data_IF_722376452799
#
_entry.id   IF_722376452799
#
_cell.length_a   1.000
_cell.length_b   1.000
_cell.length_c   1.000
_cell.angle_alpha   90.00
_cell.angle_beta   90.00
_cell.angle_gamma   90.00
#
_symmetry.space_group_name_H-M   'P 1'
#
loop_
_entity.id
_entity.type
_entity.pdbx_description
1 polymer ?
#
# COMPACT_ATOMS: atom_id res chain seq x y z
N UNK A 1 -3.36 5.21 -21.86
CA UNK A 1 -4.14 5.02 -20.36
C UNK A 1 -3.51 5.63 -19.64
N UNK A 2 -4.70 6.31 -18.71
CA UNK A 2 -4.09 7.28 -18.11
C UNK A 2 -3.57 6.96 -16.53
N UNK A 3 -2.19 7.40 -16.39
CA UNK A 3 -1.76 6.86 -15.27
C UNK A 3 -1.97 7.67 -14.20
N UNK A 4 -2.17 7.11 -12.66
CA UNK A 4 -1.97 8.57 -11.46
C UNK A 4 -0.76 8.48 -10.73
N UNK A 5 0.23 7.02 -11.08
CA UNK A 5 1.50 7.07 -10.58
C UNK A 5 2.70 7.16 -11.68
N UNK A 6 4.09 7.75 -11.46
CA UNK A 6 4.89 7.38 -12.86
C UNK A 6 5.92 7.82 -11.52
N UNK A 7 6.79 6.22 -11.79
CA UNK A 7 7.47 6.32 -10.99
C UNK A 7 9.05 6.42 -11.96
N UNK A 8 10.00 6.95 -12.32
CA UNK A 8 10.88 7.02 -13.39
C UNK A 8 12.82 7.48 -12.94
N UNK A 9 12.79 6.04 -13.09
CA UNK A 9 14.11 5.95 -12.80
C UNK A 9 14.94 6.33 -11.69
N UNK A 10 13.88 6.28 -10.25
CA UNK A 10 14.10 7.00 -8.84
C UNK A 10 15.51 5.95 -8.33
N UNK A 11 16.40 6.55 -7.89
CA UNK A 11 17.37 6.73 -6.50
C UNK A 11 17.04 6.77 -5.80
N UNK A 12 17.20 6.35 -4.51
CA UNK A 12 16.73 6.85 -3.21
C UNK A 12 17.66 5.99 -2.18
N UNK A 13 17.90 7.18 -1.15
CA UNK A 13 18.81 6.54 -0.02
C UNK A 13 18.04 7.11 1.50
N UNK A 14 18.83 5.59 2.19
CA UNK A 14 18.12 5.88 3.46
C UNK A 14 19.29 5.85 4.43
N UNK A 15 19.49 6.96 4.83
CA UNK A 15 21.11 7.52 5.20
C UNK A 15 21.63 7.91 4.27
N UNK A 16 23.06 7.37 4.46
CA UNK A 16 23.94 7.06 3.35
C UNK A 16 23.87 5.86 2.00
N UNK A 17 22.89 4.99 3.03
CA UNK A 17 22.88 3.84 2.35
C UNK A 17 21.86 4.15 0.52
N UNK A 18 22.28 3.46 -0.50
CA UNK A 18 21.80 3.61 -1.56
C UNK A 18 21.14 2.61 -2.14
N UNK A 19 19.82 2.52 -1.50
CA UNK A 19 18.57 1.21 -1.62
C UNK A 19 18.22 1.21 -2.62
N UNK A 20 17.76 1.81 -3.14
CA UNK A 20 16.98 2.20 -4.96
C UNK A 20 18.11 2.50 -5.97
N UNK A 21 18.30 2.19 -6.81
CA UNK A 21 19.27 1.87 -8.16
C UNK A 21 18.96 2.58 -9.18
N UNK A 22 17.75 1.99 -9.97
CA UNK A 22 16.94 2.57 -11.32
C UNK A 22 15.80 1.58 -10.71
N UNK A 23 14.59 2.39 -9.91
CA UNK A 23 13.14 2.16 -10.29
C UNK A 23 12.14 2.54 -11.00
N UNK A 24 11.64 2.18 -11.85
CA UNK A 24 11.14 3.04 -13.09
C UNK A 24 9.80 2.21 -13.33
N UNK A 25 8.68 2.44 -13.04
CA UNK A 25 6.79 1.80 -13.27
C UNK A 25 6.03 2.82 -13.35
N UNK A 26 5.02 2.40 -14.08
CA UNK A 26 3.26 3.04 -14.24
C UNK A 26 2.36 2.56 -13.31
N UNK A 27 1.60 3.44 -12.96
CA UNK A 27 0.03 2.54 -12.28
C UNK A 27 -0.87 3.41 -12.61
N UNK A 28 -1.71 2.65 -13.73
CA UNK A 28 -2.85 3.29 -14.37
C UNK A 28 -3.76 3.09 -13.17
N UNK A 29 -4.76 4.51 -13.34
CA UNK A 29 -5.72 5.17 -12.92
C UNK A 29 -7.02 3.93 -12.66
N UNK A 30 -7.20 3.88 -11.44
CA UNK A 30 -8.11 2.52 -10.99
C UNK A 30 -8.36 1.04 -11.33
N UNK A 31 -6.76 1.12 -11.10
CA UNK A 31 -6.60 -0.52 -11.26
C UNK A 31 -5.61 -1.17 -9.94
N UNK A 32 -5.17 -1.79 -9.47
CA UNK A 32 -4.21 -2.74 -8.53
C UNK A 32 -2.59 -2.60 -9.26
N UNK A 33 -1.86 -2.41 -8.74
CA UNK A 33 -0.98 -3.20 -9.01
C UNK A 33 0.07 -3.34 -7.71
N UNK A 34 0.74 -4.75 -8.22
CA UNK A 34 1.57 -5.23 -7.07
C UNK A 34 2.75 -4.72 -7.29
N UNK A 35 4.11 -4.81 -6.33
CA UNK A 35 5.07 -4.36 -6.33
C UNK A 35 5.80 -5.96 -5.32
N UNK A 36 6.06 -6.36 -6.34
CA UNK A 36 6.80 -7.83 -5.74
C UNK A 36 8.41 -7.47 -6.06
N UNK A 37 8.85 -8.95 -5.16
CA UNK A 37 10.52 -8.87 -4.75
C UNK A 37 10.48 -10.06 -3.91
N UNK A 38 11.76 -10.40 -3.43
CA UNK A 38 12.47 -10.91 -2.18
C UNK A 38 11.98 -9.85 -0.82
N UNK A 39 12.41 -9.99 0.59
CA UNK A 39 12.46 -9.22 1.52
C UNK A 39 13.83 -8.88 0.66
N UNK A 40 14.29 -7.14 1.49
CA UNK A 40 15.27 -6.59 0.99
C UNK A 40 15.24 -5.78 -0.37
N UNK A 41 14.58 -6.45 -1.30
CA UNK A 41 14.46 -6.07 -2.51
C UNK A 41 14.33 -4.35 -2.76
N UNK A 42 13.65 -3.88 -1.88
CA UNK A 42 13.48 -2.29 -2.14
C UNK A 42 11.72 -1.60 -1.68
N UNK A 43 11.22 -3.01 -1.97
CA UNK A 43 9.36 -2.51 -2.17
C UNK A 43 9.12 -2.01 -1.18
N UNK A 44 9.10 -1.89 0.33
CA UNK A 44 8.70 -1.02 1.15
C UNK A 44 9.80 0.78 0.72
N UNK A 45 10.70 0.74 0.40
CA UNK A 45 11.60 2.01 0.47
C UNK A 45 10.78 2.52 -0.76
N UNK A 46 10.35 1.40 -1.84
CA UNK A 46 9.28 2.40 -3.06
C UNK A 46 8.49 2.98 -2.34
N UNK A 47 7.72 2.59 -1.95
CA UNK A 47 6.42 2.99 -0.99
C UNK A 47 7.18 4.64 -0.53
N UNK A 48 8.15 4.51 0.45
CA UNK A 48 8.65 5.18 1.01
C UNK A 48 9.29 6.44 0.40
N UNK A 49 9.71 6.05 -0.71
CA UNK A 49 10.62 7.16 -1.94
C UNK A 49 8.97 7.89 -2.22
N UNK A 50 7.68 7.03 -3.03
CA UNK A 50 6.69 7.95 -3.27
C UNK A 50 6.03 8.93 -2.08
N UNK A 51 6.08 8.64 -0.82
CA UNK A 51 5.62 9.60 0.22
C UNK A 51 6.63 10.77 0.66
N UNK A 52 7.65 10.78 0.60
CA UNK A 52 8.48 12.04 0.65
C UNK A 52 9.31 11.18 1.87
N UNK A 53 9.42 9.88 2.63
CA UNK A 53 9.55 9.30 3.39
C UNK A 53 11.24 9.26 3.69
N UNK A 54 11.96 8.73 2.28
CA UNK A 54 13.07 8.40 1.50
C UNK A 54 13.42 9.12 0.73
N UNK A 55 14.95 9.43 1.00
CA UNK A 55 15.46 10.67 -0.07
C UNK A 55 15.32 10.19 -1.55
N UNK A 56 14.81 11.06 -2.25
CA UNK A 56 14.98 10.40 -3.76
C UNK A 56 16.23 11.38 -4.20
N UNK A 57 17.52 11.12 -4.74
CA UNK A 57 18.01 12.00 -5.01
C UNK A 57 18.42 12.32 -6.91
N UNK A 58 17.93 11.16 -7.45
CA UNK A 58 17.64 10.91 -8.94
C UNK A 58 16.26 10.54 -9.72
N UNK A 59 16.14 10.50 -10.55
CA UNK A 59 14.49 9.98 -11.28
C UNK A 59 13.36 11.04 -10.69
N UNK A 60 12.50 10.75 -10.92
CA UNK A 60 10.82 11.47 -10.88
C UNK A 60 10.06 10.84 -10.27
N UNK A 61 9.06 11.21 -8.84
CA UNK A 61 8.46 10.44 -8.88
C UNK A 61 6.96 11.45 -9.07
N UNK A 62 5.68 11.47 -10.03
CA UNK A 62 4.61 11.81 -10.57
C UNK A 62 3.34 11.80 -10.12
N UNK A 63 2.77 12.28 -9.08
CA UNK A 63 1.51 11.46 -8.98
C UNK A 63 0.38 12.37 -9.85
N UNK A 64 -0.17 12.42 -10.59
CA UNK A 64 -1.83 13.33 -11.25
C UNK A 64 -0.90 14.01 -12.17
N UNK A 65 -0.11 13.69 -12.67
CA UNK A 65 0.78 14.91 -13.49
C UNK A 65 1.23 15.98 -13.21
N UNK A 66 1.63 15.91 -11.66
CA UNK A 66 2.35 16.55 -10.32
C UNK A 66 4.03 15.84 -9.89
N UNK A 67 5.26 16.57 -10.24
CA UNK A 67 6.48 15.56 -9.47
C UNK A 67 6.07 16.23 -7.40
N UNK A 68 6.17 14.77 -7.14
CA UNK A 68 6.10 15.01 -5.50
C UNK A 68 7.37 14.88 -4.57
N UNK A 69 8.12 14.29 -5.63
CA UNK A 69 10.00 14.47 -5.04
C UNK A 69 9.45 15.28 -4.58
N UNK A 70 10.74 15.18 -2.95
CA UNK A 70 10.95 16.20 -2.19
C UNK A 70 10.18 17.38 -1.41
N UNK A 71 9.34 16.48 -1.63
CA UNK A 71 7.78 17.54 -1.32
C UNK A 71 7.86 16.53 0.79
N UNK A 72 7.06 17.58 1.83
CA UNK A 72 7.27 16.62 2.98
C UNK A 72 5.73 15.98 2.55
N UNK A 73 5.56 14.58 3.51
CA UNK A 73 5.16 13.93 3.32
C UNK A 73 3.80 14.37 3.90
N UNK A 74 3.63 15.20 4.16
CA UNK A 74 1.87 15.91 4.99
C UNK A 74 1.59 16.82 4.03
N UNK A 75 2.08 16.89 3.01
CA UNK A 75 1.80 17.96 1.56
C UNK A 75 1.40 16.40 0.52
N UNK A 76 2.23 15.54 0.19
CA UNK A 76 1.90 14.39 -0.42
C UNK A 76 0.68 13.62 -0.36
N UNK A 77 0.84 13.54 1.23
CA UNK A 77 -0.66 12.87 2.24
C UNK A 77 -1.88 14.01 1.68
N UNK A 78 -1.56 15.29 2.14
CA UNK A 78 -2.63 16.46 1.28
C UNK A 78 -3.05 15.91 -0.44
N UNK A 79 -2.21 15.26 -1.11
CA UNK A 79 -3.08 15.02 -2.33
C UNK A 79 -3.64 14.20 -2.83
N UNK A 80 -3.90 13.50 -1.75
CA UNK A 80 -4.73 12.21 -1.84
C UNK A 80 -4.09 10.97 -1.75
N UNK A 81 -3.20 10.88 -1.20
CA UNK A 81 -2.18 9.69 -1.17
C UNK A 81 -2.67 9.10 0.32
N UNK A 82 -2.71 7.70 0.62
CA UNK A 82 -3.12 7.16 1.80
C UNK A 82 -2.28 5.97 1.63
N UNK A 83 -1.78 5.72 2.93
CA UNK A 83 -0.86 4.46 3.26
C UNK A 83 -1.18 3.68 4.33
N UNK A 84 -0.71 2.66 4.22
CA UNK A 84 -0.94 0.97 5.27
C UNK A 84 0.49 0.66 5.40
N UNK A 85 0.85 1.08 6.27
CA UNK A 85 2.22 0.29 6.70
C UNK A 85 2.21 -1.37 7.00
N UNK A 86 3.31 -1.83 6.63
CA UNK A 86 3.85 -3.32 7.07
C UNK A 86 3.20 -3.52 8.59
N UNK A 87 3.93 -3.28 9.69
CA UNK A 87 3.80 -2.61 10.66
C UNK A 87 2.19 -2.61 11.77
N UNK A 88 1.66 -2.10 10.82
CA UNK A 88 0.07 -1.81 10.95
C UNK A 88 -0.06 -0.17 11.46
N UNK A 89 1.09 -0.06 12.67
CA UNK A 89 1.88 1.50 12.80
C UNK A 89 -0.01 2.08 13.59
N UNK A 90 -0.79 1.43 13.99
CA UNK A 90 -1.82 1.57 15.01
C UNK A 90 -1.74 2.28 16.44
N UNK A 91 -2.06 3.43 16.61
CA UNK A 91 -1.80 3.87 18.14
C UNK A 91 -2.78 2.67 19.19
N UNK A 92 -1.33 2.09 20.16
CA UNK A 92 -2.12 1.24 20.73
C UNK A 92 -3.34 1.62 21.84
N UNK A 93 -3.01 2.59 22.41
CA UNK A 93 -3.09 2.92 23.81
C UNK A 93 -4.40 3.80 23.28
N UNK A 94 -4.55 4.35 22.70
CA UNK A 94 -6.26 4.77 22.10
C UNK A 94 -7.24 3.90 21.58
N UNK A 95 -8.42 4.19 21.99
CA UNK A 95 -9.39 3.22 21.31
C UNK A 95 -9.79 3.13 19.87
N UNK A 96 -10.08 2.30 18.80
CA UNK A 96 -10.80 2.14 17.67
C UNK A 96 -11.44 3.23 17.14
N UNK A 97 -12.14 4.01 18.25
CA UNK A 97 -13.22 5.31 17.83
C UNK A 97 -11.98 6.17 17.41
N UNK A 98 -10.93 6.49 19.01
CA UNK A 98 -9.77 7.74 18.81
C UNK A 98 -8.52 7.40 17.33
N UNK A 99 -8.41 6.16 17.69
CA UNK A 99 -7.74 5.64 15.90
C UNK A 99 -8.28 5.88 14.83
N UNK A 100 -9.55 5.94 14.43
CA UNK A 100 -10.13 6.54 13.10
C UNK A 100 -10.74 7.65 13.38
N UNK A 101 -10.61 8.96 14.21
CA UNK A 101 -10.50 9.77 14.42
C UNK A 101 -9.42 10.59 14.19
N UNK A 102 -8.28 10.34 14.78
CA UNK A 102 -6.96 10.71 14.53
C UNK A 102 -6.43 10.90 13.25
N UNK A 103 -7.43 9.97 11.74
CA UNK A 103 -6.88 9.85 10.60
C UNK A 103 -7.69 10.76 10.06
N UNK A 104 -8.98 11.88 10.41
CA UNK A 104 -9.31 12.75 9.80
C UNK A 104 -8.36 14.13 9.34
N UNK A 105 -8.47 13.80 7.64
CA UNK A 105 -7.35 14.85 7.17
C UNK A 105 -8.73 16.53 7.43
N UNK A 106 -9.50 16.27 7.35
CA UNK A 106 -10.66 17.24 7.54
C UNK A 106 -11.60 16.76 8.50
N UNK A 107 -12.41 17.87 9.12
CA UNK A 107 -13.40 17.80 10.26
C UNK A 107 -14.21 17.36 9.52
N UNK A 108 -14.55 16.11 10.16
CA UNK A 108 -15.75 15.59 9.76
C UNK A 108 -15.65 14.39 8.75
N UNK A 109 -14.47 14.15 7.86
CA UNK A 109 -14.30 12.87 7.41
C UNK A 109 -14.58 11.06 7.86
N UNK A 110 -14.26 11.48 9.04
CA UNK A 110 -14.68 10.11 9.51
C UNK A 110 -16.38 9.98 9.75
N UNK A 111 -17.08 10.72 9.78
CA UNK A 111 -18.42 10.86 9.80
C UNK A 111 -19.50 10.48 8.29
N UNK A 112 -18.37 11.12 7.60
CA UNK A 112 -18.84 10.79 5.85
C UNK A 112 -18.37 9.43 5.46
N UNK A 113 -17.45 9.22 5.91
CA UNK A 113 -16.79 7.65 5.60
C UNK A 113 -17.24 6.57 6.62
N UNK A 114 -17.91 7.13 8.07
CA UNK A 114 -18.38 5.69 8.72
C UNK A 114 -19.32 4.83 8.17
N UNK A 115 -20.60 4.90 7.60
CA UNK A 115 -21.13 3.52 6.61
C UNK A 115 -20.34 2.81 5.83
N UNK A 116 -19.18 3.24 5.34
CA UNK A 116 -18.38 2.64 4.38
C UNK A 116 -17.46 1.71 4.79
N UNK A 117 -16.50 2.71 6.21
CA UNK A 117 -15.73 1.78 6.65
C UNK A 117 -16.38 0.14 7.84
N UNK A 118 -17.55 0.88 8.45
CA UNK A 118 -18.45 -0.54 8.86
C UNK A 118 -18.95 -1.15 7.97
N UNK A 119 -19.14 -1.39 7.24
CA UNK A 119 -19.87 -1.86 5.88
C UNK A 119 -18.28 -2.72 6.17
N UNK A 120 -17.34 -2.54 5.51
CA UNK A 120 -16.30 -3.23 5.08
C UNK A 120 -16.03 -3.81 6.39
N UNK A 121 -15.44 -3.23 7.48
CA UNK A 121 -15.24 -3.97 8.61
C UNK A 121 -16.56 -3.93 9.58
N UNK A 122 -17.39 -4.98 9.92
CA UNK A 122 -18.57 -4.53 10.80
C UNK A 122 -17.94 -4.90 12.62
N UNK A 123 -17.10 -5.56 12.50
CA UNK A 123 -16.38 -6.11 14.06
C UNK A 123 -15.59 -4.85 14.07
N UNK A 124 -15.16 -3.63 13.99
CA UNK A 124 -14.78 -2.09 14.48
C UNK A 124 -15.56 -1.83 14.57
N UNK A 125 -17.19 -1.74 14.18
CA UNK A 125 -18.15 -1.22 14.60
C UNK A 125 -18.12 -1.58 16.37
N UNK A 126 -18.22 -2.80 16.51
CA UNK A 126 -18.19 -3.37 17.55
C UNK A 126 -17.08 -2.74 19.02
N UNK A 127 -16.10 -2.87 18.15
CA UNK A 127 -14.41 -2.47 19.39
C UNK A 127 -14.64 -1.17 19.39
N UNK A 128 -15.44 -0.50 18.91
CA UNK A 128 -15.00 1.37 19.10
C UNK A 128 -14.32 1.41 20.23
N UNK A 129 -14.55 1.00 21.48
CA UNK A 129 -14.65 1.45 22.71
C UNK A 129 -13.23 0.96 22.89
N UNK A 130 -12.47 -0.26 22.35
CA UNK A 130 -11.49 -1.06 22.93
C UNK A 130 -9.84 -0.23 22.35
N UNK A 131 -9.11 -0.50 23.17
CA UNK A 131 -8.06 -0.19 22.47
C UNK A 131 -7.20 -1.03 21.62
N UNK A 132 -6.16 -0.26 21.05
CA UNK A 132 -5.81 -1.00 19.99
C UNK A 132 -5.04 -2.37 20.63
N UNK A 133 -4.43 -2.66 21.64
CA UNK A 133 -3.93 -3.48 22.68
C UNK A 133 -4.79 -4.78 22.81
N UNK A 134 -5.84 -4.20 22.92
CA UNK A 134 -6.59 -5.41 23.10
C UNK A 134 -7.57 -6.21 21.96
N UNK A 135 -7.10 -5.86 20.90
CA UNK A 135 -7.55 -6.31 19.16
C UNK A 135 -6.43 -7.39 19.12
N UNK A 136 -6.76 -8.18 18.68
CA UNK A 136 -6.23 -9.13 17.56
C UNK A 136 -5.28 -9.07 16.65
N UNK A 137 -4.41 -9.77 16.08
CA UNK A 137 -3.62 -9.34 15.07
C UNK A 137 -4.18 -8.63 13.81
N UNK A 138 -5.12 -9.11 13.17
CA UNK A 138 -5.97 -9.42 12.32
C UNK A 138 -6.78 -7.74 12.25
N UNK A 139 -7.06 -8.02 13.63
CA UNK A 139 -8.30 -6.87 14.26
C UNK A 139 -7.63 -5.70 13.94
N UNK A 140 -6.18 -5.67 13.77
CA UNK A 140 -5.35 -4.44 14.08
C UNK A 140 -4.76 -3.70 12.45
N UNK A 141 -4.86 -5.13 11.98
CA UNK A 141 -4.47 -4.84 10.32
C UNK A 141 -5.98 -4.21 9.78
N UNK A 142 -6.72 -4.66 10.21
CA UNK A 142 -8.34 -4.44 9.46
C UNK A 142 -8.50 -2.78 10.28
N UNK A 143 -7.94 -2.37 11.10
CA UNK A 143 -8.19 -1.19 11.65
C UNK A 143 -7.24 0.10 10.94
N UNK A 144 -6.16 -0.67 10.67
CA UNK A 144 -4.93 -0.08 10.01
C UNK A 144 -5.36 -0.01 8.39
N UNK A 145 -6.22 -0.21 8.25
CA UNK A 145 -6.67 -0.37 6.64
C UNK A 145 -8.08 1.04 6.71
N UNK A 146 -8.68 0.41 8.15
CA UNK A 146 -9.91 1.38 8.38
C UNK A 146 -9.28 2.74 8.21
N UNK A 147 -8.04 3.45 9.28
CA UNK A 147 -7.31 4.81 9.14
C UNK A 147 -7.32 4.94 7.75
N UNK A 148 -6.91 4.24 6.81
CA UNK A 148 -6.21 4.83 5.57
C UNK A 148 -7.37 5.18 4.74
N UNK A 149 -8.57 5.09 4.98
CA UNK A 149 -10.03 4.74 4.26
C UNK A 149 -10.92 6.28 5.09
N UNK A 150 -10.60 6.52 6.22
CA UNK A 150 -11.32 7.86 6.79
C UNK A 150 -11.10 9.71 5.59
N UNK A 151 -9.83 10.04 5.51
CA UNK A 151 -9.54 10.47 4.39
C UNK A 151 -9.91 10.02 2.52
N UNK A 152 -10.32 10.70 1.89
CA UNK A 152 -10.56 11.05 0.59
C UNK A 152 -8.99 10.60 0.04
N UNK A 153 -8.94 9.47 -0.60
CA UNK A 153 -7.48 9.26 -0.97
C UNK A 153 -7.94 8.35 -2.49
N UNK A 154 -7.20 9.46 -3.49
CA UNK A 154 -7.44 8.95 -5.01
C UNK A 154 -6.20 7.45 -5.15
N UNK A 155 -5.52 7.16 -4.17
CA UNK A 155 -4.42 6.32 -4.43
C UNK A 155 -4.03 5.77 -3.28
N UNK A 156 -3.98 4.45 -2.48
CA UNK A 156 -3.77 3.59 -1.59
C UNK A 156 -2.18 2.94 -1.82
N UNK A 157 -1.46 3.39 -0.98
CA UNK A 157 -0.19 2.65 -0.42
C UNK A 157 -0.59 1.23 0.34
N UNK A 158 0.02 0.03 0.07
CA UNK A 158 -0.90 -0.48 1.09
C UNK A 158 0.90 -1.41 1.40
N UNK A 159 1.27 -1.79 2.35
CA UNK A 159 3.09 -2.73 2.39
C UNK A 159 2.73 -3.84 3.10
N UNK A 160 2.43 -5.14 2.35
CA UNK A 160 2.45 -6.61 2.97
C UNK A 160 1.70 -6.84 4.02
N UNK A 161 0.33 -6.36 3.48
CA UNK A 161 -1.21 -6.57 4.42
C UNK A 161 -1.58 -7.91 4.87
N UNK A 162 -0.80 -9.16 4.11
CA UNK A 162 -0.83 -10.73 4.71
C UNK A 162 0.05 -10.96 5.59
N UNK A 163 1.06 -10.40 5.90
CA UNK A 163 2.18 -11.10 6.39
C UNK A 163 1.56 -11.00 7.91
N UNK A 164 1.43 -12.12 8.93
CA UNK A 164 1.56 -12.54 10.05
C UNK A 164 0.21 -12.53 10.13
N UNK A 165 -1.16 -12.86 9.33
CA UNK A 165 -2.42 -13.24 9.36
C UNK A 165 -2.78 -14.70 9.37
N UNK A 166 -3.92 -15.19 9.87
CA UNK A 166 -4.05 -16.24 9.62
C UNK A 166 -4.99 -16.57 8.38
N UNK A 167 -4.88 -17.78 7.24
CA UNK A 167 -5.68 -17.77 5.97
C UNK A 167 -7.02 -17.06 5.57
N UNK A 168 -8.00 -17.60 6.79
CA UNK A 168 -9.05 -16.88 6.92
C UNK A 168 -9.60 -15.57 6.76
N UNK A 169 -8.40 -14.56 7.25
CA UNK A 169 -8.34 -12.98 7.77
C UNK A 169 -7.55 -12.79 6.30
N UNK A 170 -6.80 -13.40 5.78
CA UNK A 170 -5.83 -13.30 4.10
C UNK A 170 -7.53 -13.30 3.11
N UNK A 171 -8.11 -14.08 3.29
CA UNK A 171 -9.42 -14.01 1.87
C UNK A 171 -10.35 -12.61 2.67
N UNK A 172 -10.69 -12.48 3.78
CA UNK A 172 -11.47 -10.94 4.27
C UNK A 172 -10.78 -10.03 3.71
N UNK A 173 -9.16 -10.04 3.70
CA UNK A 173 -8.64 -8.58 3.57
C UNK A 173 -8.41 -8.70 2.07
N UNK A 174 -8.08 -9.51 0.69
CA UNK A 174 -8.47 -9.92 -0.19
C UNK A 174 -9.88 -9.07 -0.91
N UNK A 175 -11.02 -9.60 -0.59
CA UNK A 175 -12.40 -8.93 -0.61
C UNK A 175 -12.28 -7.65 -0.48
N UNK A 176 -11.82 -6.78 0.75
CA UNK A 176 -12.09 -5.74 1.38
C UNK A 176 -11.03 -4.99 0.28
N UNK A 177 -9.71 -5.56 -0.11
CA UNK A 177 -8.89 -4.46 -1.24
C UNK A 177 -9.41 -4.55 -2.17
N UNK A 178 -10.55 -5.61 -3.14
CA UNK A 178 -11.48 -5.51 -4.27
C UNK A 178 -12.22 -4.50 -3.82
N UNK A 179 -13.30 -4.63 -3.22
CA UNK A 179 -13.83 -3.43 -3.16
C UNK A 179 -13.35 -1.81 -2.80
N UNK A 180 -12.03 -1.65 -2.25
CA UNK A 180 -11.18 -0.41 -2.18
C UNK A 180 -11.12 0.25 -3.17
N UNK A 181 -10.35 -1.21 -4.23
CA UNK A 181 -10.26 -0.66 -5.96
C UNK A 181 -11.54 -0.12 -6.88
N UNK A 182 -12.21 -0.78 -6.10
CA UNK A 182 -13.61 0.15 -7.02
C UNK A 182 -13.69 1.90 -6.88
N UNK A 183 -12.98 1.96 -5.89
CA UNK A 183 -12.96 3.48 -5.69
C UNK A 183 -11.55 4.20 -5.44
N UNK A 184 -10.63 3.59 -5.50
CA UNK A 184 -9.18 4.60 -5.37
C UNK A 184 -8.20 3.22 -6.27
N UNK A 185 -6.99 3.48 -6.68
CA UNK A 185 -6.29 3.15 -7.29
C UNK A 185 -5.22 2.37 -6.27
N UNK A 186 -5.12 1.50 -6.34
CA UNK A 186 -4.00 0.33 -5.30
C UNK A 186 -2.52 0.31 -5.72
N UNK A 187 -1.84 0.67 -4.55
CA UNK A 187 -0.60 -0.23 -5.17
C UNK A 187 -0.42 -0.82 -3.69
N UNK A 188 0.06 -2.36 -4.03
CA UNK A 188 -0.12 -3.08 -2.80
C UNK A 188 1.45 -4.06 -3.35
N UNK A 189 2.66 -3.67 -2.14
CA UNK A 189 3.51 -4.65 -1.87
C UNK A 189 3.20 -5.66 -0.67
N UNK A 190 3.49 -6.80 -1.46
CA UNK A 190 3.34 -8.28 -1.52
C UNK A 190 4.71 -9.05 -1.72
N UNK A 191 4.79 -9.63 -0.64
CA UNK A 191 5.68 -10.78 -0.34
C UNK A 191 4.99 -12.60 -1.59
N UNK A 192 3.81 -12.54 -1.11
CA UNK A 192 2.66 -14.02 -1.09
C UNK A 192 2.58 -13.75 -2.61
N UNK A 193 3.19 -14.07 -3.32
CA UNK A 193 2.66 -14.40 -5.20
C UNK A 193 1.39 -14.75 -4.90
N UNK A 194 0.93 -15.68 -4.02
CA UNK A 194 -0.41 -16.20 -4.57
C UNK A 194 -1.65 -14.97 -3.93
N UNK A 195 -1.45 -14.40 -3.04
CA UNK A 195 -2.35 -13.16 -2.47
C UNK A 195 -2.24 -12.28 -3.85
N UNK A 196 -1.05 -12.09 -4.34
CA UNK A 196 -1.08 -10.31 -5.00
C UNK A 196 -1.57 -10.99 -6.08
N UNK A 197 -1.59 -12.09 -6.76
CA UNK A 197 -2.27 -12.60 -8.32
C UNK A 197 -3.32 -12.47 -8.11
N UNK A 198 -4.04 -13.04 -6.87
CA UNK A 198 -5.28 -12.97 -6.76
C UNK A 198 -6.41 -11.31 -6.88
N UNK A 199 -5.35 -10.21 -6.64
CA UNK A 199 -5.65 -8.87 -6.40
C UNK A 199 -4.87 -8.08 -7.62
N UNK A 200 -4.20 -8.20 -8.41
CA UNK A 200 -3.56 -7.26 -8.87
C UNK A 200 -3.77 -7.55 -10.66
N UNK A 201 -3.90 -6.51 -11.15
CA UNK A 201 -4.03 -6.39 -12.75
C UNK A 201 -2.58 -6.42 -13.76
N UNK A 202 -1.84 -5.99 -12.66
CA UNK A 202 -0.21 -5.26 -12.85
C UNK A 202 0.92 -5.77 -11.88
N UNK A 203 1.97 -6.13 -12.63
CA UNK A 203 3.17 -6.63 -11.55
C UNK A 203 3.94 -5.36 -11.67
N UNK A 204 4.94 -5.32 -10.74
CA UNK A 204 6.03 -4.50 -10.99
C UNK A 204 7.29 -5.93 -9.98
N UNK A 205 8.04 -5.94 -10.69
CA UNK A 205 9.04 -7.00 -9.61
C UNK A 205 10.63 -6.32 -9.33
N UNK A 206 10.52 -5.96 -8.26
CA UNK A 206 11.75 -5.08 -7.63
C UNK A 206 12.87 -6.18 -7.00
N UNK A 207 14.16 -6.06 -7.51
CA UNK A 207 15.15 -7.04 -7.34
C UNK A 207 16.39 -5.80 -7.43
N UNK A 208 17.36 -6.26 -6.34
CA UNK A 208 18.24 -5.14 -5.72
C UNK A 208 18.22 -3.82 -6.00
N UNK A 209 17.13 -3.58 -5.10
CA UNK A 209 16.53 -1.89 -5.54
C UNK A 209 16.38 -0.83 -7.41
N UNK A 210 16.15 -2.50 -7.68
CA UNK A 210 16.18 -2.02 -9.36
C UNK A 210 14.53 -2.78 -10.01
N UNK A 211 13.64 -1.62 -10.74
CA UNK A 211 12.48 -2.58 -11.08
C UNK A 211 13.01 -3.31 -12.51
N UNK A 212 13.15 -5.07 -12.37
CA UNK A 212 13.97 -6.06 -13.24
C UNK A 212 12.54 -6.42 -14.44
N UNK A 213 11.40 -6.69 -13.75
CA UNK A 213 10.09 -6.66 -15.05
C UNK A 213 9.02 -6.18 -14.44
N UNK A 214 8.05 -5.97 -15.65
CA UNK A 214 7.02 -5.02 -15.34
C UNK A 214 5.62 -5.68 -16.44
N UNK A 215 4.63 -5.60 -16.10
CA UNK A 215 3.59 -6.12 -17.01
C UNK A 215 1.95 -6.71 -16.36
N UNK A 216 1.47 -7.37 -17.32
CA UNK A 216 -0.13 -7.45 -16.46
C UNK A 216 0.10 -9.00 -15.56
N UNK A 217 -0.41 -9.00 -14.73
CA UNK A 217 -0.33 -10.16 -13.42
C UNK A 217 -0.30 -11.56 -14.13
N UNK A 218 -1.71 -11.54 -15.53
CA UNK A 218 -2.03 -13.07 -16.28
C UNK A 218 -0.57 -13.46 -16.84
N UNK A 219 0.14 -12.51 -16.82
CA UNK A 219 1.24 -13.20 -18.08
C UNK A 219 2.54 -13.50 -17.26
N UNK A 220 2.56 -12.94 -16.05
CA UNK A 220 3.71 -13.13 -14.84
C UNK A 220 3.09 -14.60 -14.39
N UNK A 221 1.46 -14.97 -14.09
CA UNK A 221 1.30 -16.25 -13.49
C UNK A 221 1.52 -17.26 -14.95
N UNK A 222 1.50 -16.81 -15.73
CA UNK A 222 2.00 -18.08 -17.06
C UNK A 222 3.50 -18.24 -17.71
N UNK A 223 4.35 -17.32 -16.40
CA UNK A 223 5.66 -17.30 -16.39
C UNK A 223 5.87 -18.18 -15.22
N UNK A 224 6.19 -19.08 -15.05
CA UNK A 224 6.61 -19.85 -13.89
C UNK A 224 8.56 -19.92 -13.71
N UNK A 225 8.93 -19.87 -14.81
CA UNK A 225 10.36 -19.46 -14.73
C UNK A 225 10.80 -17.93 -14.27
N UNK A 226 10.18 -16.97 -14.55
CA UNK A 226 10.31 -15.60 -13.76
C UNK A 226 9.78 -15.67 -12.53
N UNK A 227 8.88 -16.42 -11.69
CA UNK A 227 8.12 -16.49 -10.51
C UNK A 227 8.94 -17.25 -9.81
N UNK A 228 9.62 -18.36 -10.36
CA UNK A 228 10.66 -18.88 -9.58
C UNK A 228 12.13 -18.47 -9.48
N UNK A 229 12.33 -17.42 -10.24
CA UNK A 229 13.82 -16.82 -10.24
C UNK A 229 13.41 -15.69 -9.33
N UNK A 230 13.08 -14.69 -9.43
CA UNK A 230 12.56 -13.49 -8.58
C UNK A 230 11.73 -14.07 -7.17
N UNK A 231 10.77 -14.35 -6.97
CA UNK A 231 10.01 -14.99 -6.21
C UNK A 231 9.86 -15.66 -5.18
N UNK A 232 10.94 -17.08 -5.60
CA UNK A 232 11.23 -18.24 -4.77
C UNK A 232 10.03 -18.77 -4.67
N UNK A 233 8.66 -18.77 -5.43
CA UNK A 233 7.70 -19.72 -4.66
C UNK A 233 7.83 -20.86 -5.83
N UNK A 234 7.61 -22.09 -5.01
CA UNK A 234 6.96 -23.25 -5.89
C UNK A 234 6.10 -23.47 -5.83
#
# INVERSE_FOLDING_TARGET
MNNILEVKNIHSFINQYHILQDVDFVVPKGSITALLGRNGAGKTTTLKSILGLANVRQGKVIFNGREVQGMPPFEIAALGIGFVPEHRAIFRDLSVEENLKIAERNKGDLERKKTFIFDLFPDLKKFLHLRGTELSGGQQQMLAIARALVADNSLLLIDEPSEGLAPVIIEHMIDVIHQLSEQSTVVLVEQNFLVASKLAEYFVIIEEGKSVATGLMKDLEADQAMIHRYLGAA
#
